data_IF_362301018243
#
_entry.id   IF_362301018243
#
_cell.length_a   1.000
_cell.length_b   1.000
_cell.length_c   1.000
_cell.angle_alpha   90.00
_cell.angle_beta   90.00
_cell.angle_gamma   90.00
#
_symmetry.space_group_name_H-M   'P 1'
#
loop_
_entity.id
_entity.type
_entity.pdbx_description
1 polymer ?
#
# COMPACT_ATOMS: atom_id res chain seq x y z
N UNK A 1 14.61 -7.90 18.67
CA UNK A 1 14.44 -6.98 17.45
C UNK A 1 13.27 -7.06 16.78
N UNK A 2 12.68 -5.93 16.39
CA UNK A 2 11.38 -6.20 15.98
C UNK A 2 11.11 -6.47 14.47
N UNK A 3 10.39 -7.62 14.37
CA UNK A 3 10.33 -8.38 13.19
C UNK A 3 8.66 -7.65 12.82
N UNK A 4 8.63 -6.46 11.89
CA UNK A 4 7.62 -6.08 10.96
C UNK A 4 7.09 -7.15 10.02
N UNK A 5 5.46 -6.83 10.05
CA UNK A 5 4.46 -7.21 9.00
C UNK A 5 4.57 -6.59 7.75
N UNK A 6 4.75 -4.96 7.85
CA UNK A 6 4.45 -3.91 6.88
C UNK A 6 5.59 -2.99 6.99
N UNK A 7 6.03 -2.35 6.44
CA UNK A 7 6.54 -0.97 6.04
C UNK A 7 6.15 -0.34 4.96
N UNK A 8 5.71 0.78 5.09
CA UNK A 8 5.21 1.81 4.08
C UNK A 8 5.40 3.36 3.91
N UNK A 9 5.83 4.65 3.46
CA UNK A 9 6.18 5.57 3.38
C UNK A 9 4.66 6.41 2.81
N UNK A 10 3.66 6.86 4.17
CA UNK A 10 2.21 7.26 3.93
C UNK A 10 2.42 8.74 3.47
N UNK A 11 2.49 9.56 2.63
CA UNK A 11 1.58 10.82 2.97
C UNK A 11 0.50 11.43 3.43
N UNK A 12 -0.06 12.24 4.77
CA UNK A 12 -0.63 12.57 5.02
C UNK A 12 -1.83 13.32 4.23
N UNK A 13 -2.97 13.19 3.74
CA UNK A 13 -4.02 13.83 2.68
C UNK A 13 -4.01 14.88 3.69
N UNK A 14 -3.64 15.93 2.54
CA UNK A 14 -3.49 17.48 2.84
C UNK A 14 -2.22 18.34 3.69
N UNK A 15 -1.37 17.20 4.36
CA UNK A 15 -0.10 17.50 4.55
C UNK A 15 0.99 17.42 3.74
N UNK A 16 1.92 17.90 3.99
CA UNK A 16 3.28 18.20 3.28
C UNK A 16 4.35 17.07 3.91
N UNK A 17 4.16 16.40 4.51
CA UNK A 17 4.15 15.41 5.80
C UNK A 17 4.44 13.68 5.58
N UNK A 18 5.71 13.42 4.98
CA UNK A 18 5.86 11.83 5.11
C UNK A 18 6.03 11.25 6.26
N UNK A 19 5.49 9.97 6.54
CA UNK A 19 5.43 9.56 7.40
C UNK A 19 5.65 8.44 7.21
N UNK A 20 6.35 7.55 8.08
CA UNK A 20 6.69 5.63 7.88
C UNK A 20 5.86 5.70 9.16
N UNK A 21 4.94 4.69 7.82
CA UNK A 21 4.26 3.49 8.86
C UNK A 21 4.71 2.07 8.72
N UNK A 22 4.89 1.52 9.87
CA UNK A 22 4.94 -0.05 10.16
C UNK A 22 4.05 -0.36 11.12
N UNK A 23 3.86 -1.96 10.87
CA UNK A 23 3.41 -2.75 11.20
C UNK A 23 4.00 -4.07 11.78
N UNK A 24 3.56 -4.98 13.15
CA UNK A 24 3.87 -5.82 13.53
C UNK A 24 2.40 -6.50 13.99
N UNK A 25 3.04 -7.95 14.57
CA UNK A 25 2.01 -8.62 15.42
C UNK A 25 2.44 -8.94 16.21
N UNK A 26 1.78 -8.54 17.83
CA UNK A 26 1.92 -8.23 19.27
C UNK A 26 1.41 -9.96 19.47
N UNK A 27 1.70 -10.42 20.85
CA UNK A 27 1.99 -11.28 21.48
C UNK A 27 0.22 -12.22 21.49
N UNK A 28 -0.77 -11.46 21.56
CA UNK A 28 -2.05 -11.55 21.17
C UNK A 28 -2.40 -11.74 20.00
N UNK A 29 -1.53 -11.77 18.94
CA UNK A 29 -1.50 -11.97 17.34
C UNK A 29 -2.28 -11.29 17.13
N UNK A 30 -2.90 -9.79 17.47
CA UNK A 30 -3.03 -8.72 16.85
C UNK A 30 -1.88 -7.76 16.59
N UNK A 31 -2.58 -7.12 15.02
CA UNK A 31 -1.95 -6.67 14.21
C UNK A 31 -1.51 -4.85 15.09
N UNK A 32 -0.26 -4.42 15.56
CA UNK A 32 0.27 -3.12 15.76
C UNK A 32 0.57 -2.21 14.69
N UNK A 33 0.37 -0.91 14.88
CA UNK A 33 0.64 0.03 13.67
C UNK A 33 1.35 1.20 14.64
N UNK A 34 2.42 1.22 14.02
CA UNK A 34 3.22 2.58 14.46
C UNK A 34 3.48 3.39 13.18
N UNK A 35 3.62 4.96 13.97
CA UNK A 35 3.86 5.90 12.85
C UNK A 35 5.37 6.12 12.79
N UNK A 36 6.26 6.74 12.36
CA UNK A 36 7.43 7.39 12.81
C UNK A 36 7.54 8.46 11.63
N UNK A 37 7.68 9.42 12.55
CA UNK A 37 7.43 11.41 12.21
C UNK A 37 9.04 11.59 11.89
N UNK A 38 10.10 11.33 12.77
CA UNK A 38 11.22 11.59 13.55
C UNK A 38 12.33 11.62 13.18
N UNK A 39 12.05 10.50 11.82
CA UNK A 39 12.88 10.00 10.10
C UNK A 39 13.13 10.60 8.86
N UNK A 40 13.81 11.36 8.74
CA UNK A 40 14.29 12.01 7.64
C UNK A 40 15.33 11.43 6.42
N UNK A 41 14.56 11.90 5.13
CA UNK A 41 14.89 11.16 4.03
C UNK A 41 16.34 11.74 3.50
N UNK A 42 17.08 10.98 2.97
CA UNK A 42 18.70 11.53 2.86
C UNK A 42 19.61 10.82 1.35
N UNK A 43 20.12 11.00 0.96
CA UNK A 43 21.09 10.55 -0.30
C UNK A 43 22.59 10.58 -0.03
N UNK A 44 23.28 10.28 -1.11
CA UNK A 44 24.78 10.64 -0.84
C UNK A 44 25.33 11.01 -2.53
N UNK A 45 26.30 12.40 -2.49
CA UNK A 45 26.82 12.96 -3.49
C UNK A 45 28.42 12.77 -2.87
N UNK A 46 29.29 13.07 -3.87
CA UNK A 46 30.44 13.17 -4.17
C UNK A 46 30.85 14.23 -2.74
N UNK A 47 32.02 14.36 -1.82
CA UNK A 47 32.32 15.25 -0.78
C UNK A 47 32.63 16.29 -1.64
N UNK A 48 33.17 16.54 -3.03
CA UNK A 48 33.38 17.81 -3.68
C UNK A 48 32.41 18.15 -4.37
N UNK A 49 31.12 17.80 -3.62
CA UNK A 49 29.77 18.71 -5.21
C UNK A 49 29.74 19.69 -4.01
N UNK A 50 29.60 21.06 -4.45
CA UNK A 50 28.65 22.09 -3.62
C UNK A 50 27.36 22.19 -3.62
N UNK A 51 27.04 22.31 -2.49
CA UNK A 51 25.43 22.76 -2.28
C UNK A 51 25.02 24.35 -2.71
N UNK A 52 24.28 24.43 -3.58
CA UNK A 52 23.50 26.23 -4.10
C UNK A 52 22.97 26.46 -2.77
N UNK A 53 23.19 27.82 -2.85
CA UNK A 53 22.66 28.35 -1.72
C UNK A 53 21.32 28.43 -2.10
N UNK A 54 20.45 28.50 -3.04
CA UNK A 54 19.01 27.99 -3.50
C UNK A 54 18.83 27.26 -2.75
N UNK A 55 18.94 26.07 -2.79
CA UNK A 55 18.66 24.28 -1.96
C UNK A 55 19.49 24.50 -0.41
N UNK A 56 20.32 25.39 -0.02
CA UNK A 56 20.82 24.97 1.41
C UNK A 56 19.29 24.88 2.34
N UNK A 57 18.36 26.16 2.35
CA UNK A 57 17.18 25.79 2.97
C UNK A 57 16.10 25.19 3.41
N UNK A 58 16.54 23.81 1.94
CA UNK A 58 15.38 22.51 1.76
C UNK A 58 16.54 21.02 2.45
N UNK A 59 17.91 21.65 3.19
CA UNK A 59 18.78 20.78 3.13
C UNK A 59 18.45 20.90 4.93
N UNK A 60 18.87 19.66 5.58
CA UNK A 60 18.80 19.83 7.51
C UNK A 60 19.85 19.46 7.74
N UNK A 61 20.50 18.59 7.03
CA UNK A 61 22.12 18.33 7.62
C UNK A 61 23.22 17.61 6.47
N UNK A 62 24.66 17.99 6.71
CA UNK A 62 24.94 17.28 6.12
C UNK A 62 26.12 16.64 6.47
N UNK A 63 25.89 15.25 6.63
CA UNK A 63 27.16 14.47 6.89
C UNK A 63 28.17 13.97 6.75
N UNK A 64 29.65 14.28 6.53
CA UNK A 64 30.63 14.08 5.81
C UNK A 64 31.99 13.57 7.01
N UNK A 65 31.49 12.96 8.44
CA UNK A 65 31.68 12.64 9.42
C UNK A 65 32.20 11.17 9.45
N UNK A 66 31.85 10.25 8.43
CA UNK A 66 31.86 8.92 8.28
C UNK A 66 32.12 8.58 6.71
N UNK A 67 33.08 7.39 6.45
CA UNK A 67 33.19 7.12 5.08
C UNK A 67 32.50 6.84 4.37
N UNK A 68 31.67 7.34 3.80
CA UNK A 68 30.83 6.82 2.99
C UNK A 68 31.57 6.63 1.48
N UNK A 69 31.28 5.47 0.52
CA UNK A 69 31.95 5.25 -0.50
C UNK A 69 31.15 4.88 -1.70
N UNK A 70 31.29 5.14 -2.35
CA UNK A 70 30.59 4.40 -4.14
C UNK A 70 31.46 3.19 -4.49
N UNK A 71 30.41 2.86 -5.07
CA UNK A 71 30.85 1.12 -5.71
C UNK A 71 32.00 1.50 -6.79
N UNK A 72 32.48 2.87 -6.96
CA UNK A 72 33.63 3.27 -7.72
C UNK A 72 34.77 3.54 -6.95
N UNK A 73 34.89 3.85 -5.28
CA UNK A 73 35.94 4.02 -4.64
C UNK A 73 35.98 5.69 -4.37
N UNK A 74 34.46 6.10 -4.84
CA UNK A 74 34.69 7.99 -4.99
C UNK A 74 34.15 8.26 -3.36
N UNK A 75 34.35 9.06 -2.61
CA UNK A 75 34.07 9.43 -1.27
C UNK A 75 33.19 10.12 -1.27
N UNK A 76 31.97 10.06 -0.57
CA UNK A 76 30.64 10.79 -0.61
C UNK A 76 30.26 11.60 0.96
N UNK A 77 29.64 12.24 1.05
CA UNK A 77 28.78 12.85 2.25
C UNK A 77 27.19 12.91 1.98
N UNK A 78 26.65 12.23 3.03
CA UNK A 78 25.22 12.61 3.11
C UNK A 78 24.33 13.54 3.35
N UNK A 79 23.80 13.79 2.64
CA UNK A 79 22.80 14.98 2.40
C UNK A 79 21.66 14.13 3.23
N UNK A 80 20.90 15.33 4.26
CA UNK A 80 19.92 15.17 4.95
C UNK A 80 19.13 15.86 4.72
N UNK A 81 17.33 15.62 4.41
CA UNK A 81 16.76 16.41 3.95
C UNK A 81 15.58 17.06 4.88
N UNK A 82 15.51 18.49 4.68
CA UNK A 82 13.91 18.44 5.78
C UNK A 82 12.30 17.67 4.99
N UNK A 83 11.60 17.71 5.42
CA UNK A 83 10.28 16.86 5.32
C UNK A 83 9.77 17.83 3.88
N UNK A 84 10.47 16.98 2.41
CA UNK A 84 10.10 17.02 1.45
C UNK A 84 9.04 16.89 0.66
N UNK A 85 8.56 17.74 -0.08
CA UNK A 85 7.30 16.93 -1.91
C UNK A 85 8.70 16.61 -2.18
N UNK A 86 7.61 15.46 -2.75
CA UNK A 86 8.25 15.49 -4.19
C UNK A 86 9.12 16.03 -5.33
N UNK A 87 8.36 16.72 -5.47
CA UNK A 87 9.00 18.24 -6.29
C UNK A 87 10.20 18.43 -6.23
N UNK A 88 10.10 19.07 -4.79
CA UNK A 88 11.42 19.89 -3.73
C UNK A 88 12.20 18.91 -3.55
N UNK A 89 12.08 17.37 -3.55
CA UNK A 89 13.36 16.71 -3.49
C UNK A 89 14.04 16.52 -4.62
N UNK A 90 12.82 16.15 -5.43
CA UNK A 90 13.43 16.16 -6.82
C UNK A 90 14.78 17.69 -7.36
N UNK A 91 14.13 18.62 -7.20
CA UNK A 91 15.15 20.02 -7.24
C UNK A 91 16.54 19.76 -6.45
N UNK A 92 15.88 19.36 -5.33
CA UNK A 92 17.33 19.50 -4.83
C UNK A 92 18.58 18.12 -5.36
N UNK A 93 17.75 16.87 -5.72
CA UNK A 93 18.65 16.16 -6.26
C UNK A 93 19.18 16.56 -7.73
N UNK A 94 18.30 17.32 -8.84
CA UNK A 94 18.96 17.65 -9.79
C UNK A 94 19.93 18.79 -9.44
N UNK A 95 20.27 19.53 -8.62
CA UNK A 95 21.31 20.67 -7.81
C UNK A 95 22.89 19.56 -7.78
N UNK A 96 22.82 18.72 -8.39
CA UNK A 96 24.22 17.67 -8.03
C UNK A 96 24.46 16.58 -9.49
N UNK A 97 25.35 16.99 -9.82
CA UNK A 97 26.08 16.26 -11.00
C UNK A 97 25.62 14.77 -10.71
N UNK A 98 26.09 13.76 -9.42
CA UNK A 98 25.72 12.35 -8.85
C UNK A 98 25.27 12.42 -7.63
N UNK A 99 24.10 11.54 -7.92
CA UNK A 99 23.38 11.40 -6.67
C UNK A 99 23.33 9.88 -6.30
N UNK A 100 23.24 9.42 -5.36
CA UNK A 100 23.48 7.98 -4.58
C UNK A 100 22.24 8.06 -3.90
N UNK A 101 21.19 6.72 -4.31
CA UNK A 101 20.24 6.35 -2.87
C UNK A 101 19.09 6.95 -3.25
N UNK A 102 19.15 8.25 -4.02
CA UNK A 102 17.48 8.98 -3.73
C UNK A 102 16.32 7.77 -4.44
N UNK A 103 16.48 7.28 -4.52
CA UNK A 103 15.61 6.68 -5.47
C UNK A 103 14.97 5.45 -4.62
N UNK A 104 16.02 5.33 -3.32
CA UNK A 104 15.39 4.49 -2.32
C UNK A 104 14.56 4.81 -1.28
N UNK A 105 12.97 4.28 -1.25
CA UNK A 105 12.29 4.92 -0.55
C UNK A 105 12.72 5.02 0.63
N UNK A 106 11.97 6.05 1.45
CA UNK A 106 12.05 6.17 2.78
C UNK A 106 12.13 5.39 3.79
N UNK A 107 10.69 4.13 3.83
CA UNK A 107 10.54 3.46 4.93
C UNK A 107 11.85 2.43 4.49
N UNK A 108 12.45 2.03 3.31
CA UNK A 108 13.58 1.25 3.37
C UNK A 108 14.79 1.74 4.28
N UNK A 109 14.90 2.68 4.10
CA UNK A 109 15.98 3.23 4.35
C UNK A 109 16.00 3.41 5.87
N UNK A 110 14.58 4.00 6.77
CA UNK A 110 14.38 3.43 8.50
C UNK A 110 14.61 1.92 8.28
N UNK A 111 13.93 1.27 7.71
CA UNK A 111 14.36 -0.54 8.06
C UNK A 111 15.57 -0.68 8.14
N UNK A 112 16.61 -0.20 6.96
CA UNK A 112 17.84 -0.89 7.08
C UNK A 112 18.50 0.21 8.88
N UNK A 113 18.35 1.76 8.41
CA UNK A 113 18.91 2.25 9.58
C UNK A 113 18.93 1.28 11.05
N UNK A 114 17.40 0.93 11.37
CA UNK A 114 17.36 0.57 11.93
C UNK A 114 17.48 -1.32 12.38
N UNK A 115 17.98 -1.92 11.73
CA UNK A 115 18.01 -2.49 11.66
C UNK A 115 16.36 -3.71 11.41
N UNK A 116 15.54 -3.07 11.21
CA UNK A 116 14.02 -4.14 11.06
C UNK A 116 14.37 -5.06 9.69
N UNK A 117 13.65 -6.27 10.60
CA UNK A 117 13.32 -7.48 9.23
C UNK A 117 12.04 -7.87 9.01
N UNK A 118 11.43 -8.08 7.95
CA UNK A 118 10.22 -8.70 8.03
C UNK A 118 9.72 -9.87 8.90
N UNK A 119 8.83 -10.30 9.59
CA UNK A 119 8.52 -11.41 9.69
C UNK A 119 8.58 -12.41 8.82
N UNK A 120 8.34 -13.82 9.22
CA UNK A 120 8.35 -15.00 8.25
C UNK A 120 6.80 -14.97 8.04
N UNK A 121 5.95 -14.51 9.53
CA UNK A 121 4.49 -14.99 9.53
C UNK A 121 3.67 -13.63 8.73
N UNK A 122 3.14 -13.53 7.94
CA UNK A 122 2.22 -12.83 7.64
C UNK A 122 1.03 -12.99 7.65
N UNK A 123 -0.45 -12.19 7.23
CA UNK A 123 -1.71 -12.77 7.55
C UNK A 123 -2.18 -12.71 6.03
N UNK A 124 -2.26 -13.70 5.19
CA UNK A 124 -2.51 -13.87 3.76
C UNK A 124 -4.11 -14.35 3.86
N UNK A 125 -4.94 -13.26 2.86
CA UNK A 125 -5.66 -13.58 2.45
C UNK A 125 -6.18 -14.22 0.99
N UNK A 126 -6.64 -15.31 0.95
CA UNK A 126 -7.03 -16.01 -0.53
C UNK A 126 -8.51 -15.68 -0.34
N UNK A 127 -8.17 -15.14 -1.65
CA UNK A 127 -9.90 -13.68 -1.95
C UNK A 127 -10.42 -14.72 -3.57
N UNK A 128 -11.57 -14.86 -3.77
CA UNK A 128 -12.10 -15.01 -4.97
C UNK A 128 -13.64 -14.54 -4.95
N UNK A 129 -14.18 -14.41 -6.07
CA UNK A 129 -15.56 -14.13 -5.72
C UNK A 129 -16.36 -14.66 -6.70
N UNK A 130 -17.55 -14.53 -6.74
CA UNK A 130 -19.02 -14.71 -8.12
C UNK A 130 -19.39 -13.92 -7.86
N UNK A 131 -19.93 -13.63 -9.67
CA UNK A 131 -20.93 -12.68 -10.11
C UNK A 131 -22.36 -13.07 -11.01
N UNK A 132 -23.02 -12.68 -10.98
CA UNK A 132 -24.05 -12.72 -11.73
C UNK A 132 -24.12 -12.64 -13.12
N UNK A 133 -23.73 -13.97 -13.99
CA UNK A 133 -23.10 -13.54 -15.31
C UNK A 133 -22.61 -12.12 -16.01
N UNK A 134 -21.44 -11.60 -15.24
CA UNK A 134 -20.79 -10.73 -15.62
C UNK A 134 -19.49 -11.07 -15.05
N UNK A 135 -17.94 -10.77 -16.36
CA UNK A 135 -17.13 -10.89 -16.02
C UNK A 135 -16.46 -8.97 -16.48
N UNK A 136 -17.42 -8.37 -16.42
CA UNK A 136 -17.08 -6.65 -16.66
C UNK A 136 -16.65 -6.45 -15.63
N UNK A 137 -15.23 -6.61 -15.44
CA UNK A 137 -14.77 -5.40 -14.14
C UNK A 137 -14.58 -3.99 -14.10
N UNK A 138 -14.76 -3.81 -15.11
CA UNK A 138 -14.54 -2.27 -15.23
C UNK A 138 -15.69 -1.62 -15.05
N UNK A 139 -17.16 -1.77 -15.82
CA UNK A 139 -18.53 -1.17 -15.38
C UNK A 139 -19.57 -2.06 -14.00
N UNK A 140 -18.69 -3.09 -14.05
CA UNK A 140 -19.52 -3.99 -12.55
C UNK A 140 -21.19 -3.69 -12.81
N UNK A 141 -21.57 -4.16 -14.27
CA UNK A 141 -23.03 -4.46 -14.51
C UNK A 141 -23.91 -4.96 -13.35
N UNK A 142 -23.66 -6.52 -12.76
CA UNK A 142 -23.87 -7.19 -12.17
C UNK A 142 -23.74 -7.53 -11.22
N UNK A 143 -24.10 -7.69 -10.16
CA UNK A 143 -24.12 -7.60 -8.81
C UNK A 143 -22.88 -8.93 -7.74
N UNK A 144 -22.07 -9.02 -7.07
CA UNK A 144 -21.47 -10.34 -6.85
C UNK A 144 -22.15 -10.59 -6.30
N UNK A 145 -22.44 -12.22 -6.11
CA UNK A 145 -22.85 -13.27 -5.46
C UNK A 145 -22.86 -13.93 -4.24
N UNK A 146 -20.70 -13.78 -4.53
CA UNK A 146 -20.79 -14.54 -3.70
C UNK A 146 -18.96 -14.30 -2.97
N UNK A 147 -18.80 -13.96 -2.44
CA UNK A 147 -17.13 -13.99 -1.46
C UNK A 147 -16.84 -15.04 -0.84
N UNK A 148 -15.80 -15.37 -1.31
CA UNK A 148 -14.88 -16.20 -0.47
C UNK A 148 -13.40 -16.05 0.21
N UNK A 149 -13.25 -16.01 1.12
CA UNK A 149 -12.20 -16.28 1.89
C UNK A 149 -11.86 -16.94 2.70
N UNK A 150 -10.16 -16.67 2.21
CA UNK A 150 -9.52 -18.28 3.30
C UNK A 150 -8.22 -17.13 4.21
N UNK A 151 -8.96 -17.27 5.40
CA UNK A 151 -8.07 -16.69 5.95
C UNK A 151 -6.64 -17.51 6.94
N UNK A 152 -4.98 -16.82 6.74
CA UNK A 152 -4.37 -17.90 7.02
C UNK A 152 -3.76 -17.87 8.56
N UNK A 153 -4.72 -16.86 9.56
CA UNK A 153 -4.45 -16.70 11.09
C UNK A 153 -5.36 -17.42 11.09
N UNK A 154 -6.29 -17.19 10.78
CA UNK A 154 -7.68 -17.80 11.79
C UNK A 154 -7.88 -19.43 11.12
N UNK A 155 -7.23 -19.45 10.03
CA UNK A 155 -7.22 -21.20 8.88
C UNK A 155 -8.48 -21.22 9.07
N UNK A 156 -9.79 -20.41 8.68
CA UNK A 156 -11.34 -20.77 8.30
C UNK A 156 -11.57 -20.27 7.00
N UNK A 157 -12.04 -21.04 6.12
CA UNK A 157 -13.55 -19.86 5.17
C UNK A 157 -14.09 -19.09 5.73
N UNK A 158 -14.03 -17.92 5.30
CA UNK A 158 -15.48 -16.82 5.32
C UNK A 158 -15.91 -16.99 4.01
N UNK A 159 -17.55 -17.42 3.76
CA UNK A 159 -18.19 -17.24 2.53
C UNK A 159 -19.26 -15.88 3.13
N UNK A 160 -19.17 -15.08 2.57
CA UNK A 160 -20.50 -13.64 2.40
C UNK A 160 -21.08 -14.26 1.08
N UNK A 161 -21.93 -14.77 0.95
CA UNK A 161 -23.27 -14.93 0.15
C UNK A 161 -24.63 -14.11 0.40
N UNK A 162 -25.02 -13.70 -1.00
CA UNK A 162 -26.03 -13.03 -1.22
C UNK A 162 -27.30 -13.64 -1.68
N UNK A 163 -28.52 -13.26 -1.99
CA UNK A 163 -29.69 -13.58 -3.01
C UNK A 163 -30.57 -13.27 -2.05
N UNK A 164 -31.50 -12.47 -2.99
CA UNK A 164 -32.94 -11.86 -2.72
C UNK A 164 -34.02 -12.96 -1.55
N UNK A 165 -33.95 -14.05 -2.20
CA UNK A 165 -35.01 -14.95 -1.15
C UNK A 165 -34.09 -15.79 -0.14
N UNK A 166 -33.26 -15.37 0.51
CA UNK A 166 -32.41 -15.79 1.52
C UNK A 166 -32.63 -14.63 2.84
N UNK A 167 -32.77 -15.14 4.18
CA UNK A 167 -32.82 -14.69 5.04
C UNK A 167 -31.88 -14.41 5.16
N UNK A 168 -31.43 -13.16 6.27
CA UNK A 168 -30.10 -13.01 6.30
C UNK A 168 -29.71 -14.37 7.69
N UNK A 169 -29.10 -14.40 7.86
CA UNK A 169 -28.13 -15.86 8.86
C UNK A 169 -26.46 -15.95 8.84
N UNK A 170 -26.13 -16.67 10.07
CA UNK A 170 -24.65 -17.14 10.01
C UNK A 170 -25.14 -18.29 10.42
N UNK A 171 -24.26 -18.90 9.51
CA UNK A 171 -23.77 -20.85 9.71
C UNK A 171 -22.32 -20.60 10.68
N UNK A 172 -21.86 -21.38 11.40
CA UNK A 172 -20.55 -21.51 11.73
C UNK A 172 -20.16 -22.98 12.06
N UNK A 173 -18.88 -22.85 11.79
CA UNK A 173 -18.52 -24.50 12.05
C UNK A 173 -16.91 -24.29 12.17
N UNK A 174 -16.01 -25.24 12.45
CA UNK A 174 -14.84 -25.27 12.76
C UNK A 174 -14.08 -24.76 11.67
N UNK A 175 -14.01 -25.26 10.24
CA UNK A 175 -13.27 -24.60 9.39
C UNK A 175 -13.99 -23.72 8.63
N UNK A 176 -15.28 -23.34 8.92
CA UNK A 176 -16.03 -22.47 7.68
C UNK A 176 -17.14 -21.57 8.54
N UNK A 177 -17.19 -20.34 8.10
CA UNK A 177 -18.32 -19.56 8.68
C UNK A 177 -19.22 -19.03 7.56
N UNK A 178 -20.42 -19.18 7.55
CA UNK A 178 -20.78 -18.77 5.78
C UNK A 178 -22.22 -17.60 6.42
N UNK A 179 -22.17 -15.96 6.29
CA UNK A 179 -22.70 -15.24 6.59
C UNK A 179 -23.63 -14.97 5.13
N UNK A 180 -24.77 -15.56 5.38
CA UNK A 180 -26.04 -14.93 4.45
C UNK A 180 -26.50 -13.81 4.34
N UNK A 181 -26.58 -12.83 2.87
CA UNK A 181 -27.08 -11.54 3.29
C UNK A 181 -28.34 -11.86 2.50
N UNK A 182 -29.64 -10.70 2.24
CA UNK A 182 -30.38 -10.93 1.78
C UNK A 182 -30.83 -9.53 0.62
N UNK A 183 -29.35 -8.75 0.54
CA UNK A 183 -29.38 -7.86 -0.49
C UNK A 183 -27.47 -7.95 -0.65
N UNK A 184 -26.75 -7.57 -1.75
CA UNK A 184 -25.98 -6.86 -2.00
C UNK A 184 -24.86 -5.98 -0.97
N UNK A 185 -26.02 -5.00 -1.06
CA UNK A 185 -24.54 -3.85 -0.02
C UNK A 185 -24.58 -4.15 1.24
N UNK A 186 -25.51 -5.10 2.10
CA UNK A 186 -25.38 -5.53 3.55
C UNK A 186 -23.87 -6.53 3.56
N UNK A 187 -23.86 -7.22 2.52
CA UNK A 187 -23.32 -8.03 2.14
C UNK A 187 -21.32 -8.05 1.75
N UNK A 188 -21.50 -6.77 1.24
CA UNK A 188 -20.15 -6.02 0.60
C UNK A 188 -19.79 -5.26 1.66
N UNK A 189 -20.80 -4.54 2.71
CA UNK A 189 -20.04 -3.67 4.14
C UNK A 189 -19.90 -4.58 4.80
N UNK A 190 -20.41 -5.70 5.19
CA UNK A 190 -19.80 -6.94 6.32
C UNK A 190 -18.57 -7.55 5.56
N UNK A 191 -18.57 -7.74 4.53
CA UNK A 191 -17.13 -8.13 3.63
C UNK A 191 -16.03 -7.11 4.38
N UNK A 192 -16.03 -5.85 3.96
CA UNK A 192 -15.28 -4.97 4.35
C UNK A 192 -14.89 -4.55 5.39
N UNK A 193 -16.14 -4.53 6.41
CA UNK A 193 -15.79 -4.77 7.88
C UNK A 193 -14.97 -6.12 8.22
N UNK A 194 -15.47 -7.19 7.60
CA UNK A 194 -14.52 -8.33 8.34
C UNK A 194 -12.91 -8.10 7.98
N UNK A 195 -12.76 -6.70 6.77
CA UNK A 195 -11.54 -7.14 5.84
C UNK A 195 -10.82 -6.02 7.01
N UNK A 196 -11.58 -5.09 7.45
CA UNK A 196 -10.95 -4.24 7.68
C UNK A 196 -10.21 -4.71 9.91
N UNK A 197 -10.92 -5.65 10.12
CA UNK A 197 -11.17 -6.10 11.40
C UNK A 197 -10.12 -6.88 11.30
N UNK A 198 -9.72 -8.03 10.19
CA UNK A 198 -8.81 -8.82 9.61
C UNK A 198 -7.32 -8.41 9.95
N UNK A 199 -7.44 -6.74 8.93
CA UNK A 199 -6.33 -6.40 8.69
C UNK A 199 -5.40 -6.88 7.68
N UNK A 200 -5.20 -7.72 6.49
CA UNK A 200 -4.27 -9.10 5.96
C UNK A 200 -2.96 -7.86 5.75
N UNK A 201 -2.27 -8.58 5.48
CA UNK A 201 -0.61 -8.20 4.77
C UNK A 201 -0.66 -8.24 3.17
N UNK A 202 -1.76 -9.20 2.75
CA UNK A 202 -1.50 -9.51 1.79
C UNK A 202 -2.84 -10.07 1.00
N UNK A 203 -3.31 -9.88 -0.07
CA UNK A 203 -4.09 -10.06 -1.06
C UNK A 203 -3.85 -11.43 -1.73
N UNK A 204 -4.05 -12.75 -2.44
CA UNK A 204 -3.92 -13.42 -3.39
C UNK A 204 -5.16 -14.37 -3.83
N UNK A 205 -4.85 -15.14 -4.50
CA UNK A 205 -5.92 -15.61 -5.46
C UNK A 205 -6.00 -15.62 -7.08
N UNK A 206 -6.58 -16.46 -7.40
CA UNK A 206 -6.05 -17.22 -8.92
C UNK A 206 -7.07 -15.72 -9.70
N UNK A 207 -6.15 -14.92 -10.28
CA UNK A 207 -6.72 -13.62 -11.38
C UNK A 207 -6.96 -12.38 -9.88
N UNK A 208 -6.94 -12.64 -9.22
CA UNK A 208 -7.56 -11.23 -8.35
C UNK A 208 -6.80 -10.37 -8.53
N UNK A 209 -6.18 -10.22 -8.63
CA UNK A 209 -5.37 -8.57 -9.07
C UNK A 209 -5.71 -8.03 -10.54
N UNK A 210 -6.57 -8.27 -10.93
CA UNK A 210 -7.26 -8.30 -12.38
C UNK A 210 -8.94 -8.38 -12.59
N UNK A 211 -9.37 -9.22 -11.50
CA UNK A 211 -10.57 -9.24 -11.83
C UNK A 211 -11.37 -9.02 -10.10
N UNK A 212 -10.70 -9.72 -9.13
CA UNK A 212 -11.71 -10.15 -8.20
C UNK A 212 -11.83 -8.67 -7.34
N UNK A 213 -10.35 -7.90 -7.18
CA UNK A 213 -10.09 -6.80 -6.23
C UNK A 213 -10.80 -5.68 -7.08
N UNK A 214 -10.74 -5.33 -8.83
CA UNK A 214 -10.86 -4.33 -9.13
C UNK A 214 -12.97 -4.42 -9.31
N UNK A 215 -13.51 -5.53 -9.52
CA UNK A 215 -14.93 -5.70 -9.46
C UNK A 215 -15.41 -5.31 -7.77
N UNK A 216 -14.95 -6.13 -6.61
CA UNK A 216 -15.38 -5.55 -5.96
C UNK A 216 -14.87 -4.39 -5.64
N UNK A 217 -13.80 -3.31 -6.02
CA UNK A 217 -13.90 -1.74 -5.87
C UNK A 217 -14.69 -0.87 -6.86
N UNK A 218 -14.71 -1.43 -7.82
CA UNK A 218 -15.82 -0.83 -8.81
C UNK A 218 -17.19 -0.88 -8.85
N UNK A 219 -17.54 -2.42 -8.13
CA UNK A 219 -18.89 -2.40 -7.53
C UNK A 219 -19.15 -1.65 -5.85
N UNK A 220 -18.32 -1.54 -5.82
CA UNK A 220 -18.34 -0.35 -4.61
C UNK A 220 -18.57 0.95 -4.59
N UNK A 221 -17.72 1.44 -5.92
CA UNK A 221 -18.34 2.81 -6.09
C UNK A 221 -19.20 2.95 -6.66
N UNK A 222 -20.07 1.94 -7.37
CA UNK A 222 -21.39 2.13 -8.02
C UNK A 222 -22.33 1.60 -7.43
N UNK A 223 -22.26 1.69 -6.08
CA UNK A 223 -22.90 1.18 -4.98
C UNK A 223 -22.49 1.97 -3.61
N UNK A 224 -22.26 2.99 -3.97
CA UNK A 224 -21.57 4.46 -3.19
C UNK A 224 -21.49 3.89 -1.74
N UNK A 225 -20.72 2.55 -1.91
CA UNK A 225 -19.85 2.12 -0.48
C UNK A 225 -18.75 2.37 -0.33
N UNK A 226 -18.34 2.59 0.74
CA UNK A 226 -16.86 3.04 1.20
C UNK A 226 -15.62 2.02 0.74
N UNK A 227 -15.53 1.84 -0.31
CA UNK A 227 -14.21 0.11 -0.83
C UNK A 227 -12.93 0.81 -0.06
N UNK A 228 -12.90 2.21 0.86
CA UNK A 228 -11.57 2.15 1.56
C UNK A 228 -11.02 1.23 2.47
N UNK A 229 -11.99 0.83 3.22
CA UNK A 229 -12.04 -0.44 3.74
C UNK A 229 -11.06 -1.67 3.85
N UNK A 230 -10.95 -2.16 2.57
CA UNK A 230 -9.89 -2.80 1.61
C UNK A 230 -8.10 -2.65 2.15
N UNK A 231 -7.93 -1.21 2.84
CA UNK A 231 -6.65 -1.06 2.88
C UNK A 231 -7.08 -0.45 4.44
N UNK A 232 -5.47 -0.94 4.75
CA UNK A 232 -5.38 -0.71 6.69
C UNK A 232 -4.94 0.78 6.51
N UNK A 233 -4.31 1.66 4.88
CA UNK A 233 -3.78 2.86 5.04
C UNK A 233 -5.65 3.88 4.76
N UNK A 234 -6.64 3.03 4.44
CA UNK A 234 -7.67 3.94 4.60
C UNK A 234 -8.17 4.73 3.21
N UNK A 235 -7.43 4.68 2.13
CA UNK A 235 -7.39 4.55 0.34
C UNK A 235 -6.70 3.89 -0.14
N UNK A 236 -8.08 3.35 -1.08
CA UNK A 236 -7.80 2.42 -2.11
C UNK A 236 -8.32 3.09 -3.28
N UNK A 237 -7.23 2.76 -4.79
CA UNK A 237 -7.38 3.37 -6.18
C UNK A 237 -6.98 1.69 -7.09
N UNK A 238 -7.78 2.39 -8.39
CA UNK A 238 -7.50 1.27 -9.10
C UNK A 238 -6.62 1.86 -9.96
N UNK A 239 -5.04 1.42 -10.06
CA UNK A 239 -3.67 2.08 -11.14
C UNK A 239 -4.77 1.46 -12.51
N UNK A 240 -5.28 2.98 -13.60
CA UNK A 240 -5.24 2.55 -15.00
C UNK A 240 -3.93 2.02 -15.49
N UNK A 241 -4.02 1.42 -16.17
CA UNK A 241 -2.52 0.71 -16.86
C UNK A 241 -2.20 1.92 -17.53
N UNK A 242 -0.71 2.16 -17.37
CA UNK A 242 -0.58 3.33 -18.30
C UNK A 242 -0.17 3.03 -19.53
N UNK A 243 -0.89 4.24 -20.37
CA UNK A 243 -1.07 3.77 -22.04
C UNK A 243 0.57 4.05 -22.76
N UNK A 244 0.53 3.08 -23.85
CA UNK A 244 1.53 2.89 -24.12
C UNK A 244 2.35 4.50 -24.26
N UNK A 245 3.82 4.41 -24.25
CA UNK A 245 4.44 5.45 -24.22
C UNK A 245 4.83 6.78 -24.97
N UNK A 246 4.18 6.47 -26.66
CA UNK A 246 3.45 7.14 -27.60
C UNK A 246 2.32 8.20 -28.15
N UNK A 247 1.92 8.39 -26.86
CA UNK A 247 0.57 9.08 -26.48
C UNK A 247 0.79 10.03 -25.45
N UNK A 248 1.94 10.89 -25.33
CA UNK A 248 2.24 11.75 -24.29
C UNK A 248 1.40 13.04 -24.44
N UNK A 249 0.75 13.42 -24.93
CA UNK A 249 0.15 14.70 -25.04
C UNK A 249 -1.47 15.00 -24.10
N UNK A 250 -2.09 13.67 -24.53
CA UNK A 250 -3.21 13.59 -23.56
C UNK A 250 -2.78 13.68 -21.95
N UNK A 251 -2.40 12.79 -21.68
CA UNK A 251 -1.48 12.62 -20.25
C UNK A 251 -1.46 13.71 -19.30
N UNK A 252 -0.98 14.88 -18.89
CA UNK A 252 -1.15 16.17 -18.91
C UNK A 252 -1.89 16.54 -17.96
N UNK A 253 -3.46 16.19 -18.25
CA UNK A 253 -4.00 17.09 -17.32
C UNK A 253 -4.65 16.65 -15.91
N UNK A 254 -4.29 15.01 -15.39
CA UNK A 254 -5.49 14.18 -14.60
C UNK A 254 -3.93 13.60 -13.63
N UNK A 255 -3.00 14.65 -13.44
CA UNK A 255 -1.60 14.06 -12.74
C UNK A 255 -1.82 14.19 -10.84
N UNK A 256 -3.11 14.56 -10.31
CA UNK A 256 -2.82 14.96 -9.35
C UNK A 256 -3.28 13.64 -7.84
N UNK A 257 -3.27 12.96 -7.79
CA UNK A 257 -3.70 11.51 -7.05
C UNK A 257 -2.87 11.12 -6.55
N UNK A 258 -1.73 10.50 -5.58
CA UNK A 258 -0.48 9.69 -5.44
C UNK A 258 -0.69 8.44 -4.43
N UNK A 259 -0.08 7.46 -5.56
CA UNK A 259 0.48 6.26 -4.94
C UNK A 259 0.02 5.39 -3.77
N UNK A 260 -0.06 4.50 -3.59
CA UNK A 260 0.19 2.75 -2.76
C UNK A 260 -0.22 1.65 -3.76
N UNK A 261 0.87 1.20 -4.06
CA UNK A 261 0.70 -0.32 -4.76
C UNK A 261 0.36 -1.27 -3.83
N UNK A 262 -0.94 -1.99 -4.51
CA UNK A 262 -1.23 -3.17 -3.70
C UNK A 262 -0.27 -4.40 -4.62
N UNK A 263 0.53 -4.74 -4.53
CA UNK A 263 1.71 -6.07 -4.76
C UNK A 263 1.24 -7.49 -5.01
N UNK A 264 -0.26 -7.97 -5.56
CA UNK A 264 -0.08 -9.13 -5.81
C UNK A 264 0.71 -9.67 -6.52
N UNK A 265 1.57 -10.76 -6.32
CA UNK A 265 2.34 -11.61 -6.88
C UNK A 265 1.54 -12.76 -7.59
N UNK A 266 1.24 -12.70 -9.10
CA UNK A 266 1.37 -14.09 -9.84
C UNK A 266 2.34 -14.74 -8.95
N UNK A 267 1.53 -15.99 -9.19
CA UNK A 267 2.51 -17.53 -8.93
C UNK A 267 1.93 -18.01 -10.55
#
# INVERSE_FOLDING_TARGET
MKNISNACTVTEKGTRNKTIRISWYGDNGKKIISNVDDFYDYFYVPIEEKIDDKISHLIKDVDASKEYVSWKGKKLKKIVLKKLRFDDKKEVCNSFEDVYEDDVPLHIKYMRDNNLKFTKTQRIIYLDIETFESTDEVNTPEPIICICVYDSFSKKYHQFVWHKEISTSVEKSESKNTYYFNNEESMLEDFLTFISFVSPDIYTGWFANHFDLPYIMNRCVKLEINKNKLSPLGFCYLKEDKPDHTKKEQYKKEKEHNTTIIWGSSV
#
